data_IF_500021009686
#
_entry.id   IF_500021009686
#
_cell.length_a   1.000
_cell.length_b   1.000
_cell.length_c   1.000
_cell.angle_alpha   90.00
_cell.angle_beta   90.00
_cell.angle_gamma   90.00
#
_symmetry.space_group_name_H-M   'P 1'
#
loop_
_entity.id
_entity.type
_entity.pdbx_description
1 polymer ?
#
# COMPACT_ATOMS: atom_id res chain seq x y z
N UNK A 1 -3.96 21.37 9.48
CA UNK A 1 -3.95 21.48 8.10
C UNK A 1 -1.89 21.58 7.77
N UNK A 2 -1.39 22.46 7.71
CA UNK A 2 -0.10 22.84 7.45
C UNK A 2 0.94 21.52 7.94
N UNK A 3 0.86 20.68 8.94
CA UNK A 3 1.22 19.19 9.37
C UNK A 3 1.20 18.22 7.98
N UNK A 4 0.08 18.25 7.87
CA UNK A 4 -0.24 17.75 6.63
C UNK A 4 -0.19 18.06 5.49
N UNK A 5 -0.08 18.90 4.59
CA UNK A 5 0.81 19.22 3.78
C UNK A 5 2.00 18.91 3.52
N UNK A 6 2.58 19.58 4.58
CA UNK A 6 4.14 18.94 4.48
C UNK A 6 4.40 17.27 4.45
N UNK A 7 3.86 16.22 4.97
CA UNK A 7 3.60 15.11 4.54
C UNK A 7 3.57 14.75 3.69
N UNK A 8 2.66 15.17 2.67
CA UNK A 8 1.89 15.12 1.07
C UNK A 8 2.97 15.53 0.77
N UNK A 9 3.73 16.33 1.06
CA UNK A 9 5.01 17.43 0.40
C UNK A 9 5.97 16.40 0.22
N UNK A 10 6.11 16.18 1.27
CA UNK A 10 6.97 14.69 1.56
C UNK A 10 7.50 13.66 1.06
N UNK A 11 6.42 13.07 1.28
CA UNK A 11 5.60 12.07 0.04
C UNK A 11 5.82 12.33 -1.52
N UNK A 12 5.68 13.23 -2.05
CA UNK A 12 5.41 13.81 -4.04
C UNK A 12 6.79 13.73 -3.96
N UNK A 13 7.73 14.31 -3.21
CA UNK A 13 9.09 14.26 -2.98
C UNK A 13 9.89 13.15 -3.25
N UNK A 14 9.71 12.39 -2.25
CA UNK A 14 10.27 10.88 -2.50
C UNK A 14 9.61 9.95 -3.15
N UNK A 15 8.62 10.10 -3.91
CA UNK A 15 8.05 9.23 -5.02
C UNK A 15 8.68 9.84 -6.52
N UNK A 16 8.41 10.94 -6.55
CA UNK A 16 9.15 11.82 -8.34
C UNK A 16 10.59 11.53 -8.43
N UNK A 17 11.55 11.41 -6.88
CA UNK A 17 12.73 11.14 -6.54
C UNK A 17 13.10 9.62 -7.17
N UNK A 18 12.35 9.17 -6.29
CA UNK A 18 12.23 7.28 -7.08
C UNK A 18 11.74 7.08 -8.15
N UNK A 19 10.82 7.63 -8.87
CA UNK A 19 10.71 7.64 -10.41
C UNK A 19 11.66 7.76 -10.99
N UNK A 20 11.97 8.99 -10.92
CA UNK A 20 13.14 9.58 -11.81
C UNK A 20 14.70 8.37 -11.55
N UNK A 21 14.88 8.01 -10.98
CA UNK A 21 15.76 7.24 -10.35
C UNK A 21 15.59 5.82 -11.26
N UNK A 22 14.22 5.19 -10.69
CA UNK A 22 14.03 4.27 -12.00
C UNK A 22 14.00 4.39 -13.25
N UNK A 23 13.42 5.75 -13.73
CA UNK A 23 13.59 5.87 -14.64
C UNK A 23 14.98 6.22 -15.59
N UNK A 24 15.88 6.38 -15.21
CA UNK A 24 17.10 6.31 -15.22
C UNK A 24 18.41 5.44 -15.65
N UNK A 25 17.39 3.93 -15.01
CA UNK A 25 18.30 2.52 -14.93
C UNK A 25 17.25 1.26 -15.92
N UNK A 26 16.27 2.02 -16.70
CA UNK A 26 15.45 1.28 -17.51
C UNK A 26 15.85 1.82 -18.62
N UNK A 27 16.11 0.65 -19.88
CA UNK A 27 16.42 0.23 -20.83
C UNK A 27 15.64 1.24 -22.21
N UNK A 28 16.15 2.29 -22.67
CA UNK A 28 15.19 3.10 -23.62
C UNK A 28 14.65 2.69 -24.90
N UNK A 29 14.27 1.30 -24.95
CA UNK A 29 13.42 0.97 -26.52
C UNK A 29 11.85 1.66 -26.19
N UNK A 30 11.31 3.53 -26.48
CA UNK A 30 10.41 3.70 -26.30
C UNK A 30 9.23 2.67 -27.46
N UNK A 31 8.25 2.16 -26.28
CA UNK A 31 7.58 0.99 -26.90
C UNK A 31 6.37 0.68 -25.35
N UNK A 32 5.53 -0.15 -26.06
CA UNK A 32 4.12 -0.29 -25.13
C UNK A 32 5.53 -1.31 -23.80
N UNK A 33 6.40 -1.99 -24.47
CA UNK A 33 7.13 -2.28 -23.04
C UNK A 33 7.67 -1.99 -22.44
N UNK A 34 7.80 -0.66 -22.64
CA UNK A 34 8.49 0.36 -21.76
C UNK A 34 7.43 0.88 -20.45
N UNK A 35 6.67 0.95 -21.05
CA UNK A 35 5.47 1.10 -19.90
C UNK A 35 5.09 -0.17 -19.26
N UNK A 36 4.93 -1.49 -19.65
CA UNK A 36 4.71 -2.52 -18.79
C UNK A 36 6.51 -2.53 -18.02
N UNK A 37 7.59 -2.48 -18.41
CA UNK A 37 9.00 -2.20 -17.77
C UNK A 37 8.77 -0.93 -16.33
N UNK A 38 8.55 0.17 -16.61
CA UNK A 38 8.23 0.67 -15.59
C UNK A 38 7.39 1.16 -14.32
N UNK A 39 6.36 0.29 -15.00
CA UNK A 39 5.31 -0.19 -14.09
C UNK A 39 4.95 -1.35 -13.87
N UNK A 40 5.70 -2.25 -13.89
CA UNK A 40 5.25 -3.53 -13.38
C UNK A 40 5.44 -4.12 -12.10
N UNK A 41 5.17 -5.05 -11.51
CA UNK A 41 5.11 -5.48 -9.78
C UNK A 41 6.54 -5.65 -9.98
N UNK A 42 7.16 -6.55 -11.21
CA UNK A 42 8.68 -7.48 -10.83
C UNK A 42 9.96 -6.53 -11.39
N UNK A 43 9.50 -5.34 -11.79
CA UNK A 43 10.48 -4.37 -12.42
C UNK A 43 10.26 -2.56 -12.43
N UNK A 44 10.68 -2.13 -12.46
CA UNK A 44 10.33 -0.34 -12.53
C UNK A 44 10.16 -0.22 -11.38
N UNK A 45 9.13 0.86 -11.21
CA UNK A 45 8.50 1.96 -10.21
C UNK A 45 7.54 1.32 -9.23
N UNK A 46 6.37 0.24 -9.66
CA UNK A 46 5.68 -0.94 -8.70
C UNK A 46 6.65 -1.59 -8.32
N UNK A 47 8.04 -1.77 -8.30
CA UNK A 47 8.39 -3.02 -7.81
C UNK A 47 8.15 -3.58 -6.49
N UNK A 48 8.12 -4.56 -6.60
CA UNK A 48 7.44 -5.41 -5.05
C UNK A 48 8.07 -5.32 -4.30
N UNK A 49 9.49 -5.37 -3.94
CA UNK A 49 10.29 -4.96 -3.42
C UNK A 49 10.41 -3.43 -2.70
N UNK A 50 9.89 -2.25 -3.15
CA UNK A 50 9.70 -0.86 -3.51
C UNK A 50 8.67 -0.98 -2.45
N UNK A 51 7.45 -1.48 -2.98
CA UNK A 51 6.45 -1.99 -2.12
C UNK A 51 6.19 -2.06 -0.75
N UNK A 52 7.11 -3.34 -0.23
CA UNK A 52 7.52 -3.44 0.97
C UNK A 52 8.16 -2.49 1.67
N UNK A 53 9.29 -1.56 0.92
CA UNK A 53 9.53 -0.56 1.88
C UNK A 53 9.21 0.43 1.91
N UNK A 54 8.32 0.75 1.05
CA UNK A 54 7.20 2.03 1.12
C UNK A 54 6.28 2.19 2.07
N UNK A 55 5.66 1.11 2.55
CA UNK A 55 4.91 0.64 3.72
C UNK A 55 5.38 1.23 4.79
N UNK A 56 6.79 1.20 5.16
CA UNK A 56 7.32 1.90 6.23
C UNK A 56 6.92 3.09 6.50
N UNK A 57 7.31 3.89 5.11
CA UNK A 57 7.18 5.02 4.36
C UNK A 57 5.74 5.47 5.08
N UNK A 58 4.62 4.99 4.72
CA UNK A 58 3.23 5.20 5.31
C UNK A 58 2.83 4.66 6.74
N UNK A 59 3.58 4.28 6.83
CA UNK A 59 3.49 3.64 8.41
C UNK A 59 4.23 5.07 9.48
N UNK A 60 5.69 5.35 9.04
CA UNK A 60 6.22 6.34 10.02
C UNK A 60 5.94 7.82 9.65
N UNK A 61 4.94 8.30 8.00
CA UNK A 61 4.40 9.75 7.78
C UNK A 61 3.47 10.18 8.15
N UNK A 62 2.40 9.10 7.97
CA UNK A 62 0.97 9.18 7.92
C UNK A 62 0.00 8.58 9.22
N UNK A 63 0.99 7.61 9.57
CA UNK A 63 0.05 7.14 10.72
C UNK A 63 0.57 7.92 12.08
N UNK A 64 -0.21 8.53 12.85
CA UNK A 64 0.21 9.04 14.25
C UNK A 64 0.11 8.40 15.43
N UNK A 65 0.81 7.80 16.25
CA UNK A 65 0.83 6.72 16.67
C UNK A 65 0.57 7.94 18.57
N UNK A 66 0.87 8.37 18.37
CA UNK A 66 1.03 10.05 20.02
C UNK A 66 -0.30 10.22 20.12
N UNK A 67 -1.24 10.82 19.24
CA UNK A 67 -2.69 11.14 20.02
C UNK A 67 -3.70 10.06 20.41
N UNK A 68 -2.97 8.76 20.69
CA UNK A 68 -3.98 7.57 20.64
C UNK A 68 -3.31 7.06 22.68
N UNK A 69 -1.94 7.76 23.45
CA UNK A 69 -2.09 7.87 24.60
C UNK A 69 -3.06 8.00 25.42
N UNK A 70 -3.48 9.26 25.39
CA UNK A 70 -4.34 9.96 25.67
C UNK A 70 -6.13 9.37 25.93
N UNK A 71 -6.18 9.17 24.35
CA UNK A 71 -7.36 8.33 24.01
C UNK A 71 -7.66 7.06 24.63
N UNK A 72 -6.67 6.59 25.15
CA UNK A 72 -7.17 5.00 25.55
C UNK A 72 -7.65 5.54 26.96
N UNK A 73 -6.65 5.89 27.69
CA UNK A 73 -7.41 6.17 29.16
C UNK A 73 -8.70 7.01 29.03
N UNK A 74 -9.58 7.69 27.90
CA UNK A 74 -10.94 8.09 27.90
C UNK A 74 -11.70 7.74 26.83
N UNK A 75 -11.74 7.02 26.32
CA UNK A 75 -12.46 6.72 25.06
C UNK A 75 -13.11 4.92 25.43
N UNK A 76 -14.20 4.61 24.92
CA UNK A 76 -14.55 3.16 25.05
C UNK A 76 -13.55 2.55 23.52
N UNK A 77 -12.70 0.86 23.57
CA UNK A 77 -11.87 0.53 23.36
C UNK A 77 -12.28 0.38 21.76
N UNK A 78 -13.65 0.26 21.58
CA UNK A 78 -14.57 0.16 20.10
C UNK A 78 -13.75 1.33 19.45
N UNK A 79 -14.24 2.69 20.11
CA UNK A 79 -14.02 3.60 19.41
C UNK A 79 -12.36 4.36 19.14
N UNK A 80 -11.46 3.82 19.67
CA UNK A 80 -10.22 4.09 19.61
C UNK A 80 -10.11 2.85 18.37
N UNK A 81 -10.10 1.55 18.67
CA UNK A 81 -9.94 0.44 17.51
C UNK A 81 -10.41 1.26 16.01
N UNK A 82 -11.60 1.43 15.91
CA UNK A 82 -12.62 2.04 15.02
C UNK A 82 -11.96 3.81 14.54
N UNK A 83 -10.95 4.29 15.42
CA UNK A 83 -10.22 5.75 14.95
C UNK A 83 -8.68 5.44 14.35
N UNK A 84 -8.25 4.27 14.86
CA UNK A 84 -6.69 3.67 14.50
C UNK A 84 -6.92 3.38 12.70
N UNK A 85 -8.17 2.63 12.44
CA UNK A 85 -8.60 1.50 11.30
C UNK A 85 -8.68 3.15 10.51
N UNK A 86 -9.62 3.80 10.91
CA UNK A 86 -10.35 5.01 9.84
C UNK A 86 -8.74 5.87 9.49
N UNK A 87 -8.05 6.32 10.40
CA UNK A 87 -6.27 7.04 10.10
C UNK A 87 -5.74 5.83 9.20
N UNK A 88 -6.19 4.67 9.81
CA UNK A 88 -5.34 3.61 8.33
C UNK A 88 -5.71 4.10 6.89
N UNK A 89 -7.16 3.96 7.42
CA UNK A 89 -7.85 3.86 5.74
C UNK A 89 -7.73 5.31 5.13
N UNK A 90 -7.37 6.67 5.32
CA UNK A 90 -6.69 7.86 5.23
C UNK A 90 -5.48 7.98 4.77
N UNK A 91 -4.21 7.31 5.42
CA UNK A 91 -3.40 6.87 5.49
C UNK A 91 -3.21 6.26 3.65
N UNK A 92 -3.77 5.21 3.51
CA UNK A 92 -3.78 4.25 2.80
C UNK A 92 -4.21 4.81 1.33
N UNK A 93 -5.56 6.10 1.40
CA UNK A 93 -5.66 6.47 -0.01
C UNK A 93 -5.08 7.92 -0.11
N UNK A 94 -4.26 8.61 1.19
CA UNK A 94 -3.07 9.47 0.39
C UNK A 94 -1.94 8.68 -0.10
N UNK A 95 -1.46 7.84 0.46
CA UNK A 95 -0.58 7.36 0.25
C UNK A 95 -0.36 6.82 -1.22
N UNK A 96 -1.43 6.00 -1.79
CA UNK A 96 -1.86 5.27 -3.20
C UNK A 96 -2.27 7.02 -4.04
N UNK A 97 -2.94 7.11 -3.58
CA UNK A 97 -3.07 9.07 -4.53
C UNK A 97 -1.98 9.88 -4.89
N UNK A 98 -1.24 9.82 -4.11
CA UNK A 98 0.19 10.12 -4.00
C UNK A 98 1.52 9.46 -5.39
N UNK A 99 1.23 8.12 -5.18
CA UNK A 99 2.33 7.29 -5.48
C UNK A 99 1.57 7.17 -6.74
N UNK A 100 0.49 6.58 -7.29
CA UNK A 100 0.03 6.61 -8.40
C UNK A 100 -0.18 7.72 -9.34
N UNK A 101 -0.30 9.12 -8.86
CA UNK A 101 -0.81 10.31 -9.34
C UNK A 101 0.81 10.42 -9.65
N UNK A 102 1.61 10.21 -9.01
CA UNK A 102 3.22 10.50 -9.72
C UNK A 102 3.55 9.56 -10.72
N UNK A 103 3.47 8.44 -10.72
CA UNK A 103 3.56 7.70 -11.68
C UNK A 103 3.02 7.98 -12.95
N UNK A 104 1.51 8.81 -12.96
CA UNK A 104 1.12 9.28 -13.78
C UNK A 104 1.68 10.50 -14.61
N UNK A 105 1.73 11.12 -13.66
CA UNK A 105 2.01 12.67 -14.16
C UNK A 105 3.64 12.17 -15.02
N UNK A 106 5.01 11.93 -14.02
CA UNK A 106 5.94 11.51 -14.68
C UNK A 106 6.15 10.41 -16.14
N UNK A 107 4.83 9.59 -16.13
CA UNK A 107 4.41 9.00 -17.63
C UNK A 107 3.96 9.96 -18.33
N UNK A 108 3.37 10.70 -18.19
CA UNK A 108 3.03 12.08 -18.79
C UNK A 108 4.06 13.03 -19.61
N UNK A 109 4.43 13.33 -18.21
CA UNK A 109 6.01 14.38 -18.88
C UNK A 109 6.92 13.47 -19.69
N UNK A 110 7.04 12.02 -20.15
CA UNK A 110 8.25 11.30 -20.53
C UNK A 110 7.80 10.59 -21.91
N UNK A 111 6.37 9.98 -22.14
CA UNK A 111 5.87 9.32 -23.29
C UNK A 111 4.82 10.17 -23.82
N UNK A 112 4.54 9.72 -24.67
CA UNK A 112 3.48 11.09 -25.72
C UNK A 112 2.25 10.56 -25.38
N UNK A 113 1.58 11.47 -25.43
CA UNK A 113 -0.06 11.44 -24.74
C UNK A 113 -0.78 10.62 -25.58
N UNK A 114 -0.66 10.55 -26.85
CA UNK A 114 -1.66 9.96 -27.60
C UNK A 114 -1.32 8.41 -27.62
N UNK A 115 0.01 8.42 -27.56
CA UNK A 115 0.07 6.60 -27.31
C UNK A 115 -0.51 6.80 -25.81
N UNK A 116 -0.07 7.11 -24.91
CA UNK A 116 -0.98 6.95 -22.80
C UNK A 116 -2.34 6.71 -23.65
N UNK A 117 -2.95 7.40 -24.70
CA UNK A 117 -4.81 7.08 -24.56
C UNK A 117 -4.88 6.17 -25.24
N UNK A 118 -4.06 5.53 -26.86
CA UNK A 118 -4.48 4.39 -27.15
C UNK A 118 -4.41 3.05 -26.46
N UNK A 119 -3.16 3.20 -25.40
CA UNK A 119 -3.24 1.73 -24.67
C UNK A 119 -3.76 1.88 -23.49
N UNK A 120 -5.02 2.76 -23.47
CA UNK A 120 -5.77 3.10 -22.18
C UNK A 120 -4.84 2.72 -20.75
N UNK A 121 -3.53 3.63 -20.71
CA UNK A 121 -2.68 3.56 -19.20
C UNK A 121 -3.94 4.41 -18.13
N UNK A 122 -4.50 5.16 -18.72
CA UNK A 122 -5.07 6.23 -17.56
C UNK A 122 -6.49 4.87 -16.86
N UNK A 123 -6.87 4.31 -17.44
CA UNK A 123 -7.64 3.36 -17.04
C UNK A 123 -7.23 2.09 -16.05
N UNK A 124 -5.68 1.98 -16.66
CA UNK A 124 -4.78 1.02 -16.03
C UNK A 124 -4.99 1.58 -14.69
N UNK A 125 -4.17 2.73 -14.48
CA UNK A 125 -3.69 3.54 -13.79
C UNK A 125 -4.61 3.72 -12.51
N UNK A 126 -6.62 3.87 -13.07
CA UNK A 126 -7.15 3.66 -12.03
C UNK A 126 -7.21 2.48 -11.25
N UNK A 127 -7.10 1.11 -12.01
CA UNK A 127 -7.51 -0.35 -11.64
C UNK A 127 -6.31 -0.18 -10.72
N UNK A 128 -4.99 0.28 -11.05
CA UNK A 128 -3.91 -0.46 -9.73
C UNK A 128 -4.08 0.74 -8.90
N UNK A 129 -4.61 2.09 -9.14
CA UNK A 129 -4.50 2.90 -7.90
C UNK A 129 -5.87 2.20 -6.55
N UNK A 130 -6.51 1.43 -6.93
CA UNK A 130 -7.68 0.90 -6.24
C UNK A 130 -6.96 -0.57 -5.63
N UNK A 131 -6.03 -1.61 -6.68
CA UNK A 131 -5.44 -2.50 -6.11
C UNK A 131 -4.44 -1.89 -4.87
N UNK A 132 -3.75 -1.06 -5.27
CA UNK A 132 -2.21 -0.03 -3.96
C UNK A 132 -2.55 0.26 -2.84
N UNK A 133 -4.39 1.01 -2.81
CA UNK A 133 -5.30 1.38 -1.76
C UNK A 133 -5.53 0.29 -0.85
N UNK A 134 -5.83 -0.55 -1.73
CA UNK A 134 -6.55 -2.50 -0.70
C UNK A 134 -5.01 -2.84 0.03
N UNK A 135 -4.23 -2.81 -0.87
CA UNK A 135 -2.85 -3.24 -0.56
C UNK A 135 -2.01 -2.82 0.63
N UNK A 136 -2.07 -1.43 0.48
CA UNK A 136 -1.69 -0.76 1.71
C UNK A 136 -2.82 -0.98 2.45
N UNK A 137 -3.71 -0.66 2.94
CA UNK A 137 -5.10 -0.85 3.97
C UNK A 137 -4.75 -2.28 5.00
N UNK A 138 -4.55 -3.33 3.68
CA UNK A 138 -3.99 -4.54 4.21
C UNK A 138 -2.93 -4.82 5.02
N UNK A 139 -1.56 -4.32 4.91
CA UNK A 139 -0.60 -4.03 5.44
C UNK A 139 -1.10 -3.01 6.58
N UNK A 140 -1.82 -2.06 6.42
CA UNK A 140 -1.67 -1.10 7.32
C UNK A 140 -2.51 -1.69 8.91
N UNK A 141 -3.65 -2.67 8.47
CA UNK A 141 -4.13 -3.66 9.51
C UNK A 141 -2.88 -4.78 9.74
N UNK A 142 -2.39 -5.12 9.18
CA UNK A 142 -1.43 -6.38 9.70
C UNK A 142 -0.39 -5.59 10.90
N UNK A 143 -0.23 -3.97 10.53
CA UNK A 143 0.36 -2.94 11.60
C UNK A 143 -0.59 -2.70 12.87
N UNK A 144 -1.93 -2.49 12.44
CA UNK A 144 -2.47 -2.24 13.76
C UNK A 144 -2.59 -3.72 14.67
N UNK A 145 -2.60 -4.70 13.75
CA UNK A 145 -2.75 -5.96 15.04
C UNK A 145 -1.54 -5.87 15.43
N UNK A 146 0.10 -6.08 15.26
CA UNK A 146 1.39 -5.99 15.47
C UNK A 146 1.63 -5.11 16.58
N UNK A 147 0.69 -4.07 16.04
CA UNK A 147 0.90 -2.90 17.26
C UNK A 147 0.06 -3.25 18.63
N UNK A 148 -0.87 -3.67 18.27
CA UNK A 148 -1.64 -4.10 19.36
C UNK A 148 -1.53 -5.37 20.52
N UNK A 149 -0.43 -6.08 19.53
CA UNK A 149 0.17 -7.16 20.54
C UNK A 149 1.19 -6.58 21.35
N UNK A 150 2.39 -6.41 20.58
CA UNK A 150 3.54 -5.66 21.01
C UNK A 150 3.47 -4.26 22.27
N UNK A 151 2.50 -3.24 21.81
CA UNK A 151 2.11 -1.93 22.63
C UNK A 151 3.41 -1.45 22.36
N UNK A 152 4.40 -1.59 21.31
CA UNK A 152 5.52 -0.62 21.24
C UNK A 152 5.53 -0.48 19.58
N UNK A 153 5.80 0.54 19.34
CA UNK A 153 5.85 1.29 17.72
C UNK A 153 6.55 0.76 16.83
N UNK A 154 8.27 1.35 17.62
CA UNK A 154 9.10 0.91 16.80
C UNK A 154 9.40 -0.54 16.05
N UNK A 155 9.08 -1.66 17.74
CA UNK A 155 8.68 -2.83 17.18
C UNK A 155 7.62 -3.42 16.19
N UNK A 156 6.72 -2.48 16.07
CA UNK A 156 5.44 -3.03 15.22
C UNK A 156 5.73 -2.91 13.70
N UNK A 157 6.58 -1.47 14.00
CA UNK A 157 7.31 -1.36 12.47
C UNK A 157 7.78 -2.39 12.12
N UNK A 158 8.72 -2.61 12.77
CA UNK A 158 9.93 -3.72 12.42
C UNK A 158 9.67 -4.89 12.01
N UNK A 159 8.36 -5.66 12.99
CA UNK A 159 7.80 -6.82 12.84
C UNK A 159 6.87 -6.74 11.48
N UNK A 160 6.04 -5.75 10.95
CA UNK A 160 5.39 -5.88 9.88
C UNK A 160 6.51 -5.97 8.64
N UNK A 161 7.07 -4.99 8.78
CA UNK A 161 8.17 -4.55 7.68
C UNK A 161 8.78 -6.41 7.38
N UNK A 162 9.45 -6.70 8.72
CA UNK A 162 9.44 -8.34 8.43
C UNK A 162 8.44 -9.13 7.65
N UNK A 163 7.66 -9.07 7.80
CA UNK A 163 6.58 -9.77 6.97
C UNK A 163 6.39 -9.22 6.03
N UNK A 164 6.28 -7.94 5.85
CA UNK A 164 6.18 -7.52 4.34
C UNK A 164 7.60 -8.43 3.46
N UNK A 165 8.64 -8.62 4.03
CA UNK A 165 9.77 -9.17 3.65
C UNK A 165 8.96 -10.39 3.29
N UNK A 166 9.23 -10.86 4.19
CA UNK A 166 8.91 -12.62 4.73
C UNK A 166 7.66 -13.07 3.15
N UNK A 167 6.40 -12.03 3.13
CA UNK A 167 5.68 -12.68 1.99
C UNK A 167 6.29 -12.22 0.63
N UNK A 168 7.19 -11.39 0.88
CA UNK A 168 8.14 -10.76 -0.68
C UNK A 168 9.07 -12.14 -1.14
N UNK A 169 9.48 -12.61 0.30
CA UNK A 169 10.35 -14.20 -0.12
C UNK A 169 9.13 -14.88 -1.00
N UNK A 170 8.08 -15.49 -0.30
CA UNK A 170 7.31 -16.73 -0.62
C UNK A 170 6.88 -16.25 -1.87
N UNK A 171 6.27 -15.24 -2.10
CA UNK A 171 6.42 -14.91 -3.38
C UNK A 171 7.26 -15.07 -4.84
N UNK A 172 8.62 -14.67 -4.59
CA UNK A 172 9.58 -15.04 -5.44
C UNK A 172 10.25 -16.57 -5.46
N UNK A 173 9.90 -17.12 -4.10
CA UNK A 173 10.64 -18.67 -4.24
C UNK A 173 10.03 -19.62 -4.56
N UNK A 174 8.65 -19.24 -3.72
CA UNK A 174 7.59 -20.88 -3.78
C UNK A 174 6.30 -20.46 -4.76
N UNK A 175 6.53 -18.84 -5.62
CA UNK A 175 5.38 -19.05 -6.35
C UNK A 175 3.73 -18.64 -5.82
N UNK A 176 3.83 -18.66 -4.64
CA UNK A 176 2.85 -18.41 -4.09
C UNK A 176 2.10 -17.36 -4.08
N UNK A 177 0.28 -17.61 -4.78
CA UNK A 177 -0.24 -16.53 -4.61
C UNK A 177 -0.36 -15.10 -3.31
N UNK A 178 -0.04 -14.25 -3.42
CA UNK A 178 0.20 -13.57 -2.32
C UNK A 178 -0.37 -12.49 -2.17
N UNK A 179 -0.97 -11.38 -1.57
CA UNK A 179 -1.16 -10.16 -1.20
C UNK A 179 -0.55 -8.93 -2.21
N UNK A 180 0.86 -9.06 -2.32
CA UNK A 180 1.34 -8.57 -3.58
C UNK A 180 0.74 -8.98 -4.78
N UNK A 181 0.13 -10.25 -5.36
CA UNK A 181 -0.46 -10.39 -6.66
C UNK A 181 -1.55 -9.50 -6.90
N UNK A 182 -2.26 -8.85 -6.15
CA UNK A 182 -2.99 -7.70 -6.39
C UNK A 182 -2.07 -6.49 -7.15
N UNK A 183 -0.81 -6.43 -7.25
CA UNK A 183 -0.25 -4.94 -7.82
C UNK A 183 0.45 -5.28 -9.65
N UNK A 184 -0.07 -6.86 -9.86
CA UNK A 184 0.08 -6.80 -11.08
C UNK A 184 -0.76 -6.74 -12.31
N UNK A 185 -1.33 -5.47 -11.59
CA UNK A 185 -2.62 -4.67 -12.88
C UNK A 185 -2.40 -4.33 -13.98
N UNK A 186 -0.64 -3.49 -14.20
CA UNK A 186 -0.17 -3.15 -15.34
C UNK A 186 0.43 -4.57 -16.27
N UNK A 187 1.20 -5.48 -15.59
CA UNK A 187 1.53 -7.07 -16.36
C UNK A 187 0.53 -7.62 -16.86
N UNK A 188 -0.21 -8.31 -15.89
CA UNK A 188 -1.75 -8.49 -16.69
C UNK A 188 -2.92 -7.80 -17.56
N UNK A 189 -2.73 -6.53 -17.42
CA UNK A 189 -3.41 -5.93 -18.66
C UNK A 189 -2.92 -5.88 -19.99
N UNK A 190 -1.66 -5.74 -19.81
CA UNK A 190 -1.02 -5.34 -21.31
C UNK A 190 -0.23 -6.79 -21.58
N UNK A 191 0.39 -7.86 -20.50
CA UNK A 191 1.05 -8.85 -21.26
C UNK A 191 0.27 -10.37 -21.33
N UNK A 192 -0.28 -10.79 -19.94
CA UNK A 192 -0.61 -12.00 -19.70
C UNK A 192 -2.41 -12.08 -19.58
N UNK A 193 -2.95 -10.94 -20.31
CA UNK A 193 -4.36 -11.39 -20.99
C UNK A 193 -5.52 -10.75 -19.58
N UNK A 194 -5.67 -9.81 -19.60
CA UNK A 194 -6.51 -9.08 -18.32
C UNK A 194 -7.91 -9.55 -18.31
N UNK A 195 -8.20 -10.26 -17.11
CA UNK A 195 -9.47 -10.73 -17.21
C UNK A 195 -10.32 -9.82 -15.85
N UNK A 196 -10.76 -9.11 -16.19
CA UNK A 196 -11.96 -8.11 -15.00
C UNK A 196 -12.42 -8.60 -14.11
N UNK A 197 -12.66 -9.79 -14.18
CA UNK A 197 -13.82 -10.31 -12.88
C UNK A 197 -12.46 -11.10 -12.37
N UNK A 198 -11.36 -11.68 -13.10
CA UNK A 198 -10.26 -12.12 -12.10
C UNK A 198 -9.98 -10.90 -10.61
N UNK A 199 -10.03 -10.17 -11.68
CA UNK A 199 -9.07 -9.12 -10.87
C UNK A 199 -10.20 -8.00 -10.05
N UNK A 200 -11.57 -8.74 -9.91
CA UNK A 200 -13.12 -7.81 -9.37
C UNK A 200 -12.80 -8.66 -8.06
N UNK A 201 -12.71 -10.70 -8.20
CA UNK A 201 -12.41 -10.99 -7.64
C UNK A 201 -11.82 -11.38 -6.36
N UNK A 202 -10.17 -11.01 -6.87
CA UNK A 202 -9.24 -10.52 -6.44
C UNK A 202 -9.25 -9.74 -5.03
N UNK A 203 -9.84 -8.53 -5.81
CA UNK A 203 -9.84 -7.57 -4.56
C UNK A 203 -10.71 -7.32 -3.65
N UNK A 204 -12.03 -8.11 -3.98
CA UNK A 204 -12.92 -8.37 -2.95
C UNK A 204 -12.31 -9.28 -2.11
N UNK A 205 -11.86 -10.45 -2.68
CA UNK A 205 -11.61 -11.15 -1.49
C UNK A 205 -10.44 -10.66 -0.43
N UNK A 206 -9.95 -9.97 -1.03
CA UNK A 206 -8.87 -8.98 0.07
C UNK A 206 -9.41 -8.52 0.56
N UNK A 207 -10.63 -7.13 0.24
CA UNK A 207 -11.16 -6.34 1.13
C UNK A 207 -12.00 -7.45 2.38
N UNK A 208 -12.51 -8.78 1.92
CA UNK A 208 -13.23 -9.59 2.71
C UNK A 208 -12.18 -10.47 4.18
N UNK A 209 -10.73 -10.59 3.67
CA UNK A 209 -9.42 -10.67 4.71
C UNK A 209 -9.43 -9.42 5.12
N UNK A 210 -9.24 -8.06 5.30
CA UNK A 210 -9.34 -6.97 5.50
C UNK A 210 -10.22 -6.63 6.70
N UNK A 211 -10.99 -7.11 6.19
CA UNK A 211 -13.06 -7.39 7.66
C UNK A 211 -12.48 -8.09 8.41
N UNK A 212 -12.02 -9.58 7.70
CA UNK A 212 -11.50 -10.24 9.29
C UNK A 212 -10.75 -10.12 9.96
N UNK A 213 -9.51 -9.66 9.41
CA UNK A 213 -8.03 -9.18 10.16
C UNK A 213 -8.89 -7.69 11.43
N UNK A 214 -9.57 -6.99 10.73
CA UNK A 214 -10.56 -5.81 11.56
C UNK A 214 -11.49 -6.66 12.84
N UNK A 215 -12.00 -7.28 12.47
CA UNK A 215 -12.48 -8.31 13.65
C UNK A 215 -11.58 -8.81 14.41
N UNK A 216 -10.37 -9.54 14.21
CA UNK A 216 -9.38 -10.11 14.86
C UNK A 216 -8.90 -9.08 15.43
N UNK A 217 -8.49 -7.98 15.26
CA UNK A 217 -7.70 -6.27 15.83
C UNK A 217 -8.98 -6.14 16.99
N UNK A 218 -10.02 -6.30 16.83
CA UNK A 218 -11.17 -5.49 17.69
C UNK A 218 -10.99 -6.61 18.83
N UNK A 219 -10.90 -7.98 18.57
CA UNK A 219 -11.58 -9.27 19.33
C UNK A 219 -10.02 -9.27 20.75
N UNK A 220 -9.00 -8.74 19.91
CA UNK A 220 -7.24 -8.77 20.50
C UNK A 220 -7.01 -7.71 21.76
N UNK A 221 -8.18 -6.16 21.01
CA UNK A 221 -8.05 -5.25 21.80
C UNK A 221 -8.90 -4.77 22.89
N UNK A 222 -10.46 -5.98 22.69
CA UNK A 222 -11.12 -6.36 23.63
C UNK A 222 -10.81 -7.30 24.86
N UNK A 223 -9.88 -8.62 24.69
CA UNK A 223 -9.45 -9.29 25.92
C UNK A 223 -7.87 -8.78 26.34
N UNK A 224 -7.34 -7.91 25.59
CA UNK A 224 -6.00 -7.37 26.70
C UNK A 224 -6.58 -6.16 28.03
N UNK A 225 -8.19 -6.60 28.43
CA UNK A 225 -8.61 -5.83 29.39
C UNK A 225 -9.22 -7.00 30.57
N UNK A 226 -8.97 -8.05 30.27
CA UNK A 226 -9.19 -9.20 31.42
C UNK A 226 -8.43 -9.27 32.49
N UNK A 227 -7.04 -8.67 32.07
CA UNK A 227 -5.78 -8.71 33.00
C UNK A 227 -5.45 -7.84 34.07
N UNK A 228 -5.97 -6.81 33.70
CA UNK A 228 -6.19 -5.26 34.66
C UNK A 228 -7.00 -5.23 35.25
N UNK A 229 -8.00 -6.12 35.55
CA UNK A 229 -9.31 -5.69 36.34
C UNK A 229 -9.04 -7.03 37.71
N UNK A 230 -8.00 -6.97 37.99
CA UNK A 230 -7.73 -7.71 39.75
C UNK A 230 -6.67 -6.84 40.36
#
# INVERSE_FOLDING_TARGET
MKHRIAKISALSIFFALWWSYVFRNVSFEFSHKLIVELNSAYGGYNHLITHAGMNIILLLLLFNPFNLTQLAVRAPRRRIVNRMFGQMIEAAFYFSAVFVGINVLFNMFHINLNHLVEINFFGVAILYFISAFIFYLLMGTVFLICLSLVSNYPIAVAVTFGLSIGQLYFQLVQGWPTALSILTVYTDYYEDGFNILHYISVNVLALIFIGGLYLILSYIFQRKDILDGE
#
